data_IF_237809919264
#
_entry.id   IF_237809919264
#
_cell.length_a   1.000
_cell.length_b   1.000
_cell.length_c   1.000
_cell.angle_alpha   90.00
_cell.angle_beta   90.00
_cell.angle_gamma   90.00
#
_symmetry.space_group_name_H-M   'P 1'
#
loop_
_entity.id
_entity.type
_entity.pdbx_description
1 polymer ?
#
# COMPACT_ATOMS: atom_id res chain seq x y z
N UNK A 1 -34.75 -52.22 -28.70
CA UNK A 1 -35.14 -51.35 -30.23
C UNK A 1 -35.53 -49.65 -29.61
N UNK A 2 -34.48 -48.87 -29.52
CA UNK A 2 -34.17 -48.70 -30.81
C UNK A 2 -33.68 -46.81 -31.04
N UNK A 3 -32.78 -46.44 -30.40
CA UNK A 3 -31.86 -44.75 -30.30
C UNK A 3 -32.69 -44.00 -31.30
N UNK A 4 -33.39 -43.04 -30.80
CA UNK A 4 -33.97 -41.96 -32.07
C UNK A 4 -34.02 -40.57 -30.95
N UNK A 5 -33.39 -40.13 -29.75
CA UNK A 5 -33.58 -39.13 -29.11
C UNK A 5 -31.89 -38.59 -28.73
N UNK A 6 -31.03 -39.00 -29.62
CA UNK A 6 -29.94 -38.68 -29.77
C UNK A 6 -29.15 -37.54 -30.60
N UNK A 7 -30.07 -37.20 -31.65
CA UNK A 7 -29.93 -36.59 -32.82
C UNK A 7 -30.06 -35.28 -32.68
N UNK A 8 -31.38 -34.40 -32.06
CA UNK A 8 -31.39 -33.02 -31.80
C UNK A 8 -31.03 -32.17 -31.03
N UNK A 9 -29.91 -32.77 -29.81
CA UNK A 9 -29.25 -31.62 -29.23
C UNK A 9 -28.01 -31.53 -29.78
N UNK A 10 -27.48 -32.35 -31.08
CA UNK A 10 -26.33 -32.04 -31.63
C UNK A 10 -26.34 -30.80 -32.66
N UNK A 11 -27.54 -29.93 -32.88
CA UNK A 11 -27.33 -29.02 -33.76
C UNK A 11 -27.46 -27.41 -33.21
N UNK A 12 -27.08 -27.16 -32.37
CA UNK A 12 -26.90 -25.94 -31.97
C UNK A 12 -25.11 -25.64 -31.59
N UNK A 13 -24.35 -25.71 -32.29
CA UNK A 13 -23.17 -25.23 -32.80
C UNK A 13 -22.84 -23.72 -33.90
N UNK A 14 -24.38 -23.45 -34.39
CA UNK A 14 -24.33 -22.19 -35.30
C UNK A 14 -24.12 -20.96 -34.49
N UNK A 15 -24.83 -20.69 -33.47
CA UNK A 15 -25.03 -19.31 -33.02
C UNK A 15 -23.19 -18.57 -33.03
N UNK A 16 -22.84 -19.53 -31.74
CA UNK A 16 -21.25 -19.66 -31.66
C UNK A 16 -20.63 -19.53 -33.05
N UNK A 17 -20.40 -20.29 -34.02
CA UNK A 17 -20.23 -20.05 -35.15
C UNK A 17 -19.93 -19.15 -35.94
N UNK A 18 -21.24 -18.55 -36.37
CA UNK A 18 -21.73 -17.64 -36.99
C UNK A 18 -21.51 -16.39 -36.73
N UNK A 19 -21.63 -16.03 -35.30
CA UNK A 19 -21.52 -15.08 -34.43
C UNK A 19 -19.32 -14.74 -34.47
N UNK A 20 -18.82 -15.48 -34.37
CA UNK A 20 -17.68 -15.86 -34.75
C UNK A 20 -16.90 -15.26 -36.00
N UNK A 21 -17.46 -16.14 -36.86
CA UNK A 21 -17.11 -16.00 -38.01
C UNK A 21 -17.78 -14.58 -38.73
N UNK A 22 -19.09 -14.01 -38.29
CA UNK A 22 -19.40 -12.43 -38.63
C UNK A 22 -18.33 -11.44 -38.22
N UNK A 23 -17.85 -11.70 -36.59
CA UNK A 23 -16.98 -10.66 -36.20
C UNK A 23 -14.87 -10.80 -36.87
N UNK A 24 -14.78 -11.67 -37.25
CA UNK A 24 -13.40 -12.45 -37.82
C UNK A 24 -13.71 -11.80 -39.45
N UNK A 25 -14.79 -12.29 -40.17
CA UNK A 25 -15.10 -11.20 -41.68
C UNK A 25 -14.75 -9.55 -41.53
N UNK A 26 -15.51 -8.98 -40.45
CA UNK A 26 -15.60 -7.24 -39.68
C UNK A 26 -14.23 -7.07 -39.74
N UNK A 27 -13.35 -7.60 -38.74
CA UNK A 27 -12.27 -7.50 -38.74
C UNK A 27 -11.06 -7.55 -39.43
N UNK A 28 -11.38 -8.54 -40.48
CA UNK A 28 -10.76 -8.68 -41.98
C UNK A 28 -11.39 -7.49 -42.56
N UNK A 29 -12.68 -7.18 -42.74
CA UNK A 29 -12.79 -5.72 -43.80
C UNK A 29 -12.25 -4.09 -42.85
N UNK A 30 -11.83 -4.50 -41.65
CA UNK A 30 -11.45 -3.03 -40.74
C UNK A 30 -10.26 -3.49 -40.26
N UNK A 31 -8.88 -3.52 -40.78
CA UNK A 31 -7.71 -4.08 -40.21
C UNK A 31 -6.90 -2.27 -39.42
N UNK A 32 -7.65 -1.47 -40.05
CA UNK A 32 -7.30 0.02 -39.35
C UNK A 32 -8.18 0.21 -37.92
N UNK A 33 -9.21 -0.41 -37.95
CA UNK A 33 -10.17 -0.23 -36.32
C UNK A 33 -9.71 -1.40 -35.72
N UNK A 34 -9.21 -2.05 -36.16
CA UNK A 34 -9.02 -3.89 -35.13
C UNK A 34 -7.79 -3.18 -34.07
N UNK A 35 -6.78 -2.66 -35.39
CA UNK A 35 -5.76 -2.18 -34.79
C UNK A 35 -5.82 -1.12 -33.76
N UNK A 36 -6.68 0.15 -34.08
CA UNK A 36 -6.69 0.94 -33.48
C UNK A 36 -7.60 0.13 -31.83
N UNK A 37 -8.58 -0.71 -31.93
CA UNK A 37 -9.25 -1.31 -30.93
C UNK A 37 -7.81 -2.28 -29.80
N UNK A 38 -7.03 -3.01 -30.50
CA UNK A 38 -6.16 -3.41 -29.28
C UNK A 38 -5.32 -2.61 -29.26
N UNK A 39 -4.37 -1.37 -30.15
CA UNK A 39 -3.88 -0.18 -29.16
C UNK A 39 -3.91 0.57 -27.86
N UNK A 40 -5.51 0.71 -28.03
CA UNK A 40 -6.39 1.23 -27.20
C UNK A 40 -7.03 -0.01 -25.78
N UNK A 41 -6.67 -1.26 -25.86
CA UNK A 41 -6.78 -2.13 -25.17
C UNK A 41 -5.36 -2.71 -24.26
N UNK A 42 -4.71 -2.73 -25.25
CA UNK A 42 -2.57 -2.53 -24.83
C UNK A 42 -2.50 -1.22 -23.88
N UNK A 43 -2.43 -0.28 -24.23
CA UNK A 43 -2.85 0.85 -23.32
C UNK A 43 -3.31 1.08 -21.94
N UNK A 44 -5.33 0.64 -21.87
CA UNK A 44 -5.74 0.27 -20.51
C UNK A 44 -4.89 -0.91 -19.91
N UNK A 45 -4.15 -1.79 -20.17
CA UNK A 45 -3.92 -2.93 -19.42
C UNK A 45 -2.73 -2.29 -18.89
N UNK A 46 -1.96 -1.82 -19.79
CA UNK A 46 -0.81 -1.02 -19.78
C UNK A 46 -0.83 -0.35 -18.33
N UNK A 47 -1.77 0.63 -18.42
CA UNK A 47 -2.03 1.60 -17.39
C UNK A 47 -2.69 1.09 -16.05
N UNK A 48 -3.39 -0.17 -16.20
CA UNK A 48 -3.98 -0.93 -14.65
C UNK A 48 -2.57 -1.71 -14.25
N UNK A 49 -1.86 -2.33 -15.37
CA UNK A 49 -0.44 -2.96 -14.33
C UNK A 49 0.74 -1.91 -14.27
N UNK A 50 0.78 -0.84 -15.00
CA UNK A 50 1.63 0.26 -14.40
C UNK A 50 1.16 0.76 -13.31
N UNK A 51 -0.21 1.00 -12.88
CA UNK A 51 -0.52 1.63 -11.37
C UNK A 51 -0.58 0.58 -10.38
N UNK A 52 -0.66 -0.97 -10.71
CA UNK A 52 -0.45 -1.62 -9.52
C UNK A 52 0.68 -1.90 -9.37
N UNK A 53 1.90 -2.43 -10.21
CA UNK A 53 3.25 -2.59 -9.90
C UNK A 53 3.72 -0.77 -8.99
N UNK A 54 3.57 0.19 -9.21
CA UNK A 54 3.66 1.62 -8.91
C UNK A 54 3.29 1.51 -7.29
N UNK A 55 2.24 1.09 -7.29
CA UNK A 55 1.59 0.81 -5.46
C UNK A 55 1.89 -0.17 -4.66
N UNK A 56 2.53 -1.06 -5.41
CA UNK A 56 3.45 -2.54 -4.52
C UNK A 56 4.65 -1.88 -4.54
N UNK A 57 5.77 -1.76 -5.19
CA UNK A 57 6.83 -1.07 -4.91
C UNK A 57 6.59 0.10 -3.50
N UNK A 58 5.57 1.05 -3.87
CA UNK A 58 5.26 1.96 -2.15
C UNK A 58 5.05 1.32 -1.34
N UNK A 59 4.78 0.13 -1.11
CA UNK A 59 4.11 -0.40 -0.12
C UNK A 59 5.43 -0.97 0.82
N UNK A 60 5.78 -2.25 -0.32
CA UNK A 60 7.47 -2.67 -0.12
C UNK A 60 8.14 -1.81 0.73
N UNK A 61 8.64 -0.32 0.29
CA UNK A 61 9.60 0.37 0.45
C UNK A 61 9.27 1.09 1.85
N UNK A 62 8.26 1.37 2.13
CA UNK A 62 7.52 2.09 3.58
C UNK A 62 7.10 1.17 4.65
N UNK A 63 6.72 -0.39 4.41
CA UNK A 63 7.69 -1.43 5.00
C UNK A 63 8.99 -1.55 5.09
N UNK A 64 10.07 -1.29 4.62
CA UNK A 64 11.36 -2.21 4.47
C UNK A 64 12.03 -0.39 5.50
N UNK A 65 11.36 0.80 5.35
CA UNK A 65 11.43 1.80 6.23
C UNK A 65 11.54 1.42 7.63
N UNK A 66 9.85 1.59 7.46
CA UNK A 66 9.51 1.22 9.15
C UNK A 66 10.48 -0.01 9.90
N UNK A 67 10.59 -1.46 9.44
CA UNK A 67 11.72 -2.38 9.77
C UNK A 67 12.93 -1.90 9.63
N UNK A 68 13.66 -1.04 9.48
CA UNK A 68 15.16 -0.38 9.52
C UNK A 68 15.03 0.64 10.53
N UNK A 69 13.92 1.48 10.78
CA UNK A 69 13.38 2.30 11.71
C UNK A 69 13.70 2.00 12.74
N UNK A 70 12.94 0.64 13.00
CA UNK A 70 12.58 -0.12 14.49
C UNK A 70 14.21 -0.92 14.68
N UNK A 71 15.16 -1.62 13.61
CA UNK A 71 16.23 -2.37 14.00
C UNK A 71 17.21 -1.04 14.87
N UNK A 72 17.13 0.35 13.98
CA UNK A 72 17.82 1.08 14.82
C UNK A 72 17.19 1.73 15.93
N UNK A 73 16.29 1.77 15.64
CA UNK A 73 15.89 2.04 17.65
C UNK A 73 15.95 1.39 18.51
N UNK A 74 15.82 -0.07 18.32
CA UNK A 74 15.98 -0.72 19.17
C UNK A 74 17.64 -1.19 19.43
N UNK A 75 18.15 -1.24 18.34
CA UNK A 75 19.64 -0.99 19.00
C UNK A 75 19.92 0.18 19.63
N UNK A 76 19.77 1.44 19.73
CA UNK A 76 19.52 2.45 20.79
C UNK A 76 19.05 1.89 21.94
N UNK A 77 17.83 0.91 21.92
CA UNK A 77 17.42 1.02 23.37
C UNK A 77 18.17 -0.23 23.85
N UNK A 78 18.65 -0.64 23.49
CA UNK A 78 19.73 -2.09 23.89
C UNK A 78 21.51 -1.68 24.69
N UNK A 79 21.72 -0.69 23.00
CA UNK A 79 23.49 -0.24 23.85
C UNK A 79 23.30 0.85 23.95
N UNK A 80 22.38 1.80 24.08
CA UNK A 80 22.47 3.60 24.23
C UNK A 80 23.34 4.10 23.25
N UNK A 81 23.25 3.54 21.98
CA UNK A 81 24.33 4.38 20.67
C UNK A 81 23.53 5.62 19.86
N UNK A 82 23.81 6.60 20.33
CA UNK A 82 23.58 7.61 20.04
C UNK A 82 23.18 7.54 18.44
N UNK A 83 24.30 6.94 17.62
CA UNK A 83 24.36 7.34 16.06
C UNK A 83 23.13 6.54 15.49
N UNK A 84 22.56 5.46 16.38
CA UNK A 84 22.09 4.87 16.29
C UNK A 84 20.49 5.11 15.99
N UNK A 85 20.47 5.92 17.39
CA UNK A 85 19.11 7.11 17.53
C UNK A 85 18.47 7.94 16.05
N UNK A 86 19.66 8.63 15.71
CA UNK A 86 19.57 9.38 14.73
C UNK A 86 19.48 8.92 13.49
N UNK A 87 20.10 7.37 13.19
CA UNK A 87 19.89 6.71 12.45
C UNK A 87 17.81 6.81 12.03
N UNK A 88 17.89 6.34 13.17
CA UNK A 88 16.09 5.62 13.40
C UNK A 88 15.38 6.87 13.45
N UNK A 89 15.75 7.98 14.03
CA UNK A 89 15.03 9.28 13.00
C UNK A 89 14.17 9.50 12.04
N UNK A 90 15.96 9.67 11.16
CA UNK A 90 16.33 9.77 9.88
C UNK A 90 15.29 9.10 8.92
N UNK A 91 15.15 7.59 9.18
CA UNK A 91 14.54 6.63 8.74
C UNK A 91 12.97 6.76 8.94
N UNK A 92 12.11 7.19 9.84
CA UNK A 92 10.64 7.29 10.59
C UNK A 92 10.54 8.78 9.77
N UNK A 93 11.01 9.80 9.67
CA UNK A 93 10.90 10.77 8.82
C UNK A 93 10.89 10.56 7.56
N UNK A 94 11.54 9.70 7.00
CA UNK A 94 11.45 9.34 5.42
C UNK A 94 10.44 8.47 5.41
N UNK A 95 9.70 7.79 6.06
CA UNK A 95 8.94 7.25 6.48
C UNK A 95 7.32 8.16 6.07
N UNK A 96 7.46 9.01 7.08
CA UNK A 96 5.98 10.22 6.89
C UNK A 96 6.48 10.76 5.45
N UNK A 97 7.24 11.15 5.15
CA UNK A 97 7.17 11.54 3.17
C UNK A 97 6.74 10.31 2.62
N UNK A 98 6.48 9.34 3.12
CA UNK A 98 5.72 8.69 1.96
C UNK A 98 4.51 8.34 2.41
N UNK A 99 3.98 9.17 3.25
CA UNK A 99 2.71 9.31 3.18
C UNK A 99 1.21 7.98 3.21
N UNK A 100 2.13 6.99 4.08
CA UNK A 100 1.47 5.61 4.04
C UNK A 100 0.39 6.10 5.31
N UNK A 101 -0.83 6.40 5.46
CA UNK A 101 -1.38 6.73 6.76
C UNK A 101 -0.87 6.10 7.99
N UNK A 102 -1.42 4.54 8.15
CA UNK A 102 -1.42 3.74 8.63
C UNK A 102 0.36 3.31 9.34
N UNK A 103 0.95 3.72 8.61
CA UNK A 103 2.85 3.16 9.16
C UNK A 103 3.11 4.55 9.73
N UNK A 104 2.44 5.52 9.08
CA UNK A 104 2.65 6.78 9.43
C UNK A 104 2.47 7.62 10.50
N UNK A 105 1.35 6.75 11.14
CA UNK A 105 1.17 6.61 12.96
C UNK A 105 1.94 5.71 13.62
N UNK A 106 2.59 4.93 13.39
CA UNK A 106 3.50 3.92 13.85
C UNK A 106 4.71 4.79 13.99
N UNK A 107 5.46 5.58 13.18
CA UNK A 107 6.44 6.23 12.91
C UNK A 107 5.96 7.74 13.20
N UNK A 108 5.32 8.22 13.96
CA UNK A 108 5.24 9.07 14.65
C UNK A 108 5.34 9.19 15.93
N UNK A 109 4.60 7.51 16.42
CA UNK A 109 4.91 6.85 18.04
C UNK A 109 6.45 6.87 18.08
N UNK A 110 7.06 6.88 17.58
CA UNK A 110 8.12 6.14 17.59
C UNK A 110 9.57 7.64 17.53
N UNK A 111 8.98 8.48 16.89
CA UNK A 111 9.14 9.96 16.69
C UNK A 111 9.16 10.78 17.75
N UNK A 112 7.95 10.13 18.52
CA UNK A 112 7.62 11.00 19.81
C UNK A 112 8.75 10.01 20.60
N UNK A 113 8.67 8.94 20.98
CA UNK A 113 9.81 8.40 21.98
C UNK A 113 11.43 8.49 21.77
N UNK A 114 11.67 8.93 20.45
CA UNK A 114 13.13 9.65 19.84
C UNK A 114 13.07 10.89 20.43
N UNK A 115 12.46 11.76 20.48
CA UNK A 115 12.21 13.13 20.69
C UNK A 115 12.55 13.56 22.02
N UNK A 116 11.83 12.51 23.07
CA UNK A 116 11.75 12.34 24.63
C UNK A 116 13.44 11.98 24.55
N UNK A 117 13.69 10.48 24.29
CA UNK A 117 15.17 10.23 24.60
C UNK A 117 15.62 11.18 24.41
N UNK A 118 15.79 12.41 23.36
CA UNK A 118 16.41 12.93 23.34
C UNK A 118 16.44 14.79 23.82
N UNK A 119 15.20 14.35 24.71
CA UNK A 119 14.96 15.70 25.54
C UNK A 119 13.98 16.80 24.88
N UNK A 120 13.93 16.52 23.80
CA UNK A 120 13.02 17.04 22.80
C UNK A 120 11.79 17.40 23.13
N UNK A 121 11.16 17.52 24.20
CA UNK A 121 9.74 17.52 24.71
C UNK A 121 9.08 17.77 24.32
N UNK A 122 9.03 18.92 23.75
CA UNK A 122 7.63 19.69 23.00
C UNK A 122 7.66 19.26 21.39
N UNK A 123 8.20 18.66 20.88
CA UNK A 123 8.73 18.19 19.57
C UNK A 123 7.62 16.63 19.91
N UNK A 124 8.08 15.92 21.18
CA UNK A 124 7.58 14.21 21.30
C UNK A 124 5.83 14.96 21.67
N UNK A 125 5.59 15.89 22.31
CA UNK A 125 4.33 15.94 22.72
C UNK A 125 3.30 16.40 21.19
N UNK A 126 4.26 17.13 20.68
CA UNK A 126 3.62 17.30 18.67
C UNK A 126 3.47 16.18 18.48
N UNK A 127 4.17 14.86 18.59
CA UNK A 127 4.12 13.73 17.61
C UNK A 127 3.25 13.06 18.55
N UNK A 128 3.07 12.85 19.78
CA UNK A 128 2.54 11.85 20.32
C UNK A 128 0.36 12.63 19.95
N UNK A 129 0.77 14.03 20.06
CA UNK A 129 -0.96 14.65 19.89
C UNK A 129 -1.07 14.16 18.62
N UNK A 130 -0.26 13.77 17.46
CA UNK A 130 -1.34 14.13 15.86
C UNK A 130 -1.14 12.23 16.51
N UNK A 131 -0.84 11.52 16.93
CA UNK A 131 -1.26 9.99 16.74
C UNK A 131 -2.52 9.79 17.74
N UNK A 132 -2.38 10.37 18.79
CA UNK A 132 -4.00 10.17 20.32
C UNK A 132 -4.90 10.74 18.91
N UNK A 133 -4.84 11.65 18.17
CA UNK A 133 -6.15 12.46 17.97
C UNK A 133 -6.24 12.14 16.28
N UNK A 134 -5.59 11.44 15.55
CA UNK A 134 -5.45 11.58 13.93
C UNK A 134 -5.50 9.63 13.52
N UNK A 135 -4.71 8.81 14.63
CA UNK A 135 -5.06 7.12 14.37
C UNK A 135 -5.98 6.66 14.34
N UNK A 136 -6.40 5.85 13.48
CA UNK A 136 -7.39 4.77 13.49
C UNK A 136 -7.11 4.19 14.13
N UNK A 137 -6.16 3.49 14.95
CA UNK A 137 -5.39 2.15 15.88
C UNK A 137 -5.65 2.80 16.88
N UNK A 138 -6.91 2.21 17.80
CA UNK A 138 -7.39 2.36 19.30
C UNK A 138 -5.84 1.49 20.01
N UNK A 139 -5.09 1.11 19.63
CA UNK A 139 -4.16 0.87 21.00
C UNK A 139 -3.33 2.13 20.66
N UNK A 140 -2.71 2.26 19.17
CA UNK A 140 -1.78 3.68 19.14
C UNK A 140 -2.14 4.56 19.68
N UNK A 141 -3.43 5.15 19.70
CA UNK A 141 -4.40 6.37 20.64
C UNK A 141 -4.00 6.31 22.08
N UNK A 142 -4.20 5.04 22.37
CA UNK A 142 -4.04 4.57 23.46
C UNK A 142 -2.45 4.76 24.41
N UNK A 143 -1.85 4.17 23.67
CA UNK A 143 -0.22 4.32 23.50
C UNK A 143 -0.08 5.73 23.40
N UNK A 144 -0.30 6.55 22.45
CA UNK A 144 0.29 7.81 22.67
C UNK A 144 -0.21 8.83 23.90
N UNK A 145 -1.86 8.86 23.98
CA UNK A 145 -2.08 9.43 25.06
C UNK A 145 -1.64 8.97 26.63
N UNK A 146 -1.30 7.59 27.09
CA UNK A 146 -0.74 7.78 28.04
C UNK A 146 1.06 8.24 27.87
N UNK A 147 1.58 8.10 26.99
CA UNK A 147 2.96 8.77 26.57
C UNK A 147 2.94 10.48 27.07
N UNK A 148 1.52 11.22 26.60
CA UNK A 148 1.25 12.49 26.89
C UNK A 148 0.94 12.84 27.96
N UNK A 149 0.16 12.15 28.79
CA UNK A 149 0.25 11.86 30.40
C UNK A 149 1.59 11.88 31.31
N UNK A 150 2.01 11.12 31.18
CA UNK A 150 3.46 10.95 31.39
C UNK A 150 4.20 11.92 31.51
N UNK A 151 4.24 12.71 30.13
CA UNK A 151 4.99 14.16 29.83
C UNK A 151 4.67 15.15 30.84
N UNK A 152 3.63 15.25 30.96
CA UNK A 152 2.85 16.63 31.59
C UNK A 152 2.17 16.13 33.18
N UNK A 153 3.13 14.68 33.70
CA UNK A 153 2.97 14.54 35.07
C UNK A 153 4.63 14.63 35.64
N UNK A 154 5.30 14.96 34.63
CA UNK A 154 6.66 15.98 35.49
C UNK A 154 7.20 16.94 35.60
N UNK A 155 6.11 17.00 37.05
CA UNK A 155 6.43 18.53 37.53
C UNK A 155 7.40 18.03 38.86
#
# INVERSE_FOLDING_TARGET
>A
MGRRNIREEAKKPDIVVTTIGSWVSWAKANPKTVFLGGAILILLLASVFGWSVYESRKNERAQYLLSQGLRSYQQFSQAGERDSLLKAESTFKLLLREGRKGLSDVARLYLGKISRAQNRTEEARTYYRQVAQGSQDPLLKRAAAAALQELGGSK
#
